data_IF_823155924639
#
_entry.id   IF_823155924639
#
_cell.length_a   1.000
_cell.length_b   1.000
_cell.length_c   1.000
_cell.angle_alpha   90.00
_cell.angle_beta   90.00
_cell.angle_gamma   90.00
#
_symmetry.space_group_name_H-M   'P 1'
#
loop_
_entity.id
_entity.type
_entity.pdbx_description
1 polymer ?
#
# COMPACT_ATOMS: atom_id res chain seq x y z
N UNK A 1 10.62 8.63 18.47
CA UNK A 1 9.65 9.87 19.53
C UNK A 1 8.15 9.18 19.73
N UNK A 2 7.84 9.08 20.96
CA UNK A 2 6.45 8.05 21.17
C UNK A 2 5.59 9.37 21.15
N UNK A 3 4.54 9.34 20.03
CA UNK A 3 3.37 10.26 20.60
C UNK A 3 1.75 10.17 20.75
N UNK A 4 1.44 10.28 21.40
CA UNK A 4 -0.60 10.46 20.97
C UNK A 4 -1.23 11.21 19.90
N UNK A 5 -1.66 10.17 18.59
CA UNK A 5 -2.50 11.33 17.67
C UNK A 5 -3.80 10.61 17.95
N UNK A 6 -4.46 11.27 18.43
CA UNK A 6 -5.90 11.25 18.89
C UNK A 6 -5.76 9.82 19.95
N UNK A 7 -6.83 8.79 19.22
CA UNK A 7 -6.34 7.48 20.08
C UNK A 7 -5.38 6.19 19.28
N UNK A 8 -4.65 6.95 18.76
CA UNK A 8 -3.18 5.89 18.20
C UNK A 8 -1.94 5.96 18.80
N UNK A 9 -1.17 5.05 19.18
CA UNK A 9 0.22 5.09 19.34
C UNK A 9 1.12 5.45 18.39
N UNK A 10 1.92 6.14 18.26
CA UNK A 10 2.59 6.08 17.05
C UNK A 10 3.88 6.25 17.45
N UNK A 11 5.33 6.14 16.59
CA UNK A 11 6.11 5.90 16.93
C UNK A 11 6.68 5.96 15.30
N UNK A 12 8.02 7.38 15.88
CA UNK A 12 8.44 7.76 14.71
C UNK A 12 9.82 6.97 14.66
N UNK A 13 10.12 6.26 13.25
CA UNK A 13 11.20 5.03 12.82
C UNK A 13 12.54 6.18 12.22
N UNK A 14 12.12 6.82 11.34
CA UNK A 14 13.13 7.80 11.01
C UNK A 14 12.76 8.90 10.50
N UNK A 15 13.92 10.27 10.33
CA UNK A 15 13.49 11.41 10.28
C UNK A 15 13.83 11.79 8.37
N UNK A 16 14.26 10.95 8.06
CA UNK A 16 14.78 10.97 6.52
C UNK A 16 14.72 9.72 5.85
N UNK A 17 13.96 9.59 5.25
CA UNK A 17 12.53 9.44 4.71
C UNK A 17 11.69 9.56 5.87
N UNK A 18 10.74 10.32 5.82
CA UNK A 18 9.89 10.31 7.26
C UNK A 18 9.03 9.40 7.31
N UNK A 19 9.22 8.40 8.34
CA UNK A 19 8.71 6.77 8.54
C UNK A 19 7.88 6.81 10.26
N UNK A 20 6.88 6.62 10.16
CA UNK A 20 6.07 6.65 11.25
C UNK A 20 5.18 5.07 11.25
N UNK A 21 5.33 4.43 12.62
CA UNK A 21 4.50 3.22 12.84
C UNK A 21 3.10 3.70 13.65
N UNK A 22 1.55 3.79 13.61
CA UNK A 22 0.66 4.05 14.26
C UNK A 22 0.15 2.69 14.70
N UNK A 23 -0.72 2.38 15.44
CA UNK A 23 -1.31 0.95 16.43
C UNK A 23 -2.59 1.56 16.57
N UNK A 24 -3.63 0.54 16.18
CA UNK A 24 -4.95 0.38 16.25
C UNK A 24 -5.55 1.59 15.28
N UNK A 25 -4.88 1.76 13.87
CA UNK A 25 -5.68 2.50 13.10
C UNK A 25 -6.67 1.99 12.41
N UNK A 26 -6.46 0.29 12.18
CA UNK A 26 -7.51 -0.63 11.90
C UNK A 26 -7.72 -1.36 13.05
N UNK A 27 -9.03 -1.66 13.12
CA UNK A 27 -9.36 -2.92 14.35
C UNK A 27 -9.38 -4.03 13.89
N UNK A 28 -9.11 -5.05 14.47
CA UNK A 28 -9.44 -6.12 14.11
C UNK A 28 -10.58 -6.89 13.29
N UNK A 29 -11.83 -6.29 13.20
CA UNK A 29 -13.04 -6.37 12.35
C UNK A 29 -12.84 -5.84 11.06
N UNK A 30 -12.16 -4.72 11.09
CA UNK A 30 -11.94 -4.35 9.74
C UNK A 30 -10.72 -5.20 9.13
N UNK A 31 -9.52 -5.55 10.04
CA UNK A 31 -8.52 -6.12 8.95
C UNK A 31 -9.19 -7.75 8.46
N UNK A 32 -10.02 -8.35 9.61
CA UNK A 32 -10.36 -9.68 8.92
C UNK A 32 -11.70 -9.42 8.07
N UNK A 33 -12.54 -8.16 7.63
CA UNK A 33 -13.37 -7.41 6.58
C UNK A 33 -12.15 -7.64 5.55
N UNK A 34 -11.37 -6.78 5.50
CA UNK A 34 -10.08 -6.98 4.38
C UNK A 34 -9.82 -8.48 3.66
N UNK A 35 -9.43 -9.02 4.38
CA UNK A 35 -9.17 -10.42 4.11
C UNK A 35 -9.97 -11.13 3.44
N UNK A 36 -11.40 -10.90 4.31
CA UNK A 36 -12.49 -11.62 3.48
C UNK A 36 -13.25 -11.53 2.34
N UNK A 37 -13.29 -10.12 1.86
CA UNK A 37 -13.22 -9.50 0.33
C UNK A 37 -12.29 -9.69 -0.89
N UNK A 38 -11.49 -9.84 -0.30
CA UNK A 38 -10.20 -10.24 -0.93
C UNK A 38 -9.78 -11.42 -1.47
N UNK A 39 -10.09 -12.54 -0.29
CA UNK A 39 -9.67 -13.61 -0.82
C UNK A 39 -9.84 -14.50 -1.99
N UNK A 40 -10.92 -14.47 -2.69
CA UNK A 40 -11.67 -14.99 -3.81
C UNK A 40 -11.19 -13.74 -5.03
N UNK A 41 -10.48 -13.18 -4.83
CA UNK A 41 -10.00 -12.05 -6.19
C UNK A 41 -8.39 -12.14 -6.28
N UNK A 42 -8.04 -12.94 -5.31
CA UNK A 42 -6.68 -13.05 -5.66
C UNK A 42 -5.80 -13.06 -6.62
N UNK A 43 -4.71 -12.38 -7.12
CA UNK A 43 -4.34 -13.05 -8.58
C UNK A 43 -2.63 -12.64 -8.21
N UNK A 44 -1.86 -13.33 -8.86
CA UNK A 44 -0.23 -12.74 -8.69
C UNK A 44 -0.01 -11.95 -9.23
N UNK A 45 1.00 -10.80 -8.13
CA UNK A 45 0.79 -9.51 -8.33
C UNK A 45 2.15 -9.04 -9.26
N UNK A 46 1.85 -7.85 -9.84
CA UNK A 46 2.12 -7.60 -10.68
C UNK A 46 3.64 -6.10 -10.48
N UNK A 47 4.32 -5.76 -11.10
CA UNK A 47 4.92 -4.64 -11.04
C UNK A 47 4.19 -2.98 -12.07
N UNK A 48 4.85 -2.05 -11.62
CA UNK A 48 4.39 -1.17 -12.67
C UNK A 48 5.42 -1.04 -13.98
N UNK A 49 5.04 -0.99 -15.02
CA UNK A 49 5.82 -1.36 -16.16
C UNK A 49 4.64 -1.18 -17.61
N UNK A 50 5.50 -1.12 -18.79
CA UNK A 50 5.21 -0.18 -20.12
C UNK A 50 5.59 -1.30 -21.04
N UNK A 51 4.52 -1.36 -22.27
CA UNK A 51 4.97 -2.04 -23.33
C UNK A 51 6.06 -1.14 -24.50
N UNK A 52 5.95 -1.51 -25.21
CA UNK A 52 7.17 -0.79 -26.20
C UNK A 52 6.56 0.25 -26.92
N UNK A 53 5.04 0.56 -26.83
CA UNK A 53 4.43 2.03 -27.04
C UNK A 53 4.14 2.77 -25.94
N UNK A 54 5.20 3.27 -24.61
CA UNK A 54 5.29 3.81 -23.45
C UNK A 54 3.68 3.96 -23.16
N UNK A 55 2.48 2.71 -23.39
CA UNK A 55 1.27 2.52 -22.44
C UNK A 55 1.49 1.43 -21.09
N UNK A 56 0.60 2.29 -20.41
CA UNK A 56 0.92 1.10 -18.88
C UNK A 56 0.49 0.01 -19.48
N UNK A 57 1.38 -1.04 -18.61
CA UNK A 57 1.30 -2.28 -18.41
C UNK A 57 1.61 -3.20 -17.25
N UNK A 58 1.15 -3.51 -16.48
CA UNK A 58 1.86 -4.31 -15.32
C UNK A 58 2.27 -5.79 -15.69
N UNK A 59 3.76 -5.92 -14.83
CA UNK A 59 4.18 -6.96 -15.57
C UNK A 59 4.73 -7.89 -14.49
N UNK A 60 4.54 -8.87 -14.45
CA UNK A 60 4.95 -10.22 -13.68
C UNK A 60 6.63 -10.06 -13.91
N UNK A 61 6.67 -9.80 -12.43
CA UNK A 61 8.04 -9.75 -12.01
C UNK A 61 8.81 -10.19 -10.78
N UNK A 62 9.77 -11.34 -10.58
CA UNK A 62 10.41 -12.30 -9.48
C UNK A 62 10.71 -11.55 -8.32
N UNK A 63 11.14 -10.37 -8.23
CA UNK A 63 11.50 -9.17 -7.23
C UNK A 63 9.75 -8.81 -6.57
N UNK A 64 8.99 -9.46 -6.78
CA UNK A 64 7.75 -8.95 -6.27
C UNK A 64 6.82 -10.58 -6.52
N UNK A 65 6.72 -11.24 -5.33
CA UNK A 65 6.66 -12.95 -5.53
C UNK A 65 5.17 -13.04 -4.97
N UNK A 66 4.38 -12.12 -3.98
CA UNK A 66 2.82 -12.21 -3.52
C UNK A 66 1.71 -12.34 -4.63
N UNK A 67 0.65 -12.42 -3.80
CA UNK A 67 -0.44 -12.62 -4.94
C UNK A 67 -1.30 -11.14 -3.87
N UNK A 68 -2.05 -9.98 -5.04
CA UNK A 68 -3.00 -9.07 -4.89
C UNK A 68 -3.88 -8.96 -5.45
N UNK A 69 -4.54 -8.44 -4.77
CA UNK A 69 -6.02 -7.13 -5.26
C UNK A 69 -6.01 -6.17 -5.45
N UNK A 70 -7.11 -5.49 -5.80
CA UNK A 70 -7.72 -4.02 -5.96
C UNK A 70 -9.08 -4.32 -5.46
N UNK A 71 -9.04 -3.34 -4.14
CA UNK A 71 -10.93 -3.22 -3.12
C UNK A 71 -10.61 -1.34 -3.84
N UNK A 72 -11.84 -1.30 -3.86
CA UNK A 72 -12.14 0.41 -4.16
C UNK A 72 -12.70 0.71 -2.60
N UNK A 73 -12.62 2.16 -2.61
CA UNK A 73 -13.50 3.06 -1.29
C UNK A 73 -14.85 2.99 -1.05
N UNK A 74 -15.85 2.52 -2.07
CA UNK A 74 -16.79 2.98 -2.61
C UNK A 74 -17.37 0.74 -2.49
N UNK A 75 -16.65 0.04 -2.38
CA UNK A 75 -17.36 -1.48 -2.47
C UNK A 75 -18.52 -1.94 -0.61
N UNK A 76 -18.03 -0.92 0.49
CA UNK A 76 -19.03 -1.18 1.19
C UNK A 76 -18.50 -0.20 2.60
N UNK A 77 -19.23 0.47 3.59
CA UNK A 77 -19.14 1.21 4.54
C UNK A 77 -17.75 1.08 4.77
N UNK A 78 -17.37 -0.25 5.65
CA UNK A 78 -15.83 -0.22 6.14
C UNK A 78 -14.98 0.33 5.33
N UNK A 79 -15.43 -0.55 3.92
CA UNK A 79 -14.04 0.61 2.87
C UNK A 79 -13.45 2.04 2.93
N UNK A 80 -14.96 2.72 3.34
CA UNK A 80 -14.60 4.21 3.08
C UNK A 80 -14.63 4.89 4.69
N UNK A 81 -14.98 4.30 5.24
CA UNK A 81 -14.80 4.51 7.01
C UNK A 81 -13.02 4.42 6.91
N UNK A 82 -12.15 3.32 6.52
CA UNK A 82 -10.98 3.19 6.68
C UNK A 82 -10.47 3.99 5.83
N UNK A 83 -10.56 4.73 4.66
CA UNK A 83 -10.12 5.73 3.65
C UNK A 83 -10.11 6.78 3.90
N UNK A 84 -10.99 7.54 4.60
CA UNK A 84 -11.48 8.69 5.06
C UNK A 84 -10.72 8.96 6.62
N UNK A 85 -10.44 8.22 7.43
CA UNK A 85 -9.45 7.98 8.59
C UNK A 85 -7.80 8.27 7.97
N UNK A 86 -7.55 6.99 7.28
CA UNK A 86 -5.86 7.13 6.66
C UNK A 86 -6.06 8.44 6.30
N UNK A 87 -7.29 9.09 5.37
CA UNK A 87 -6.80 10.32 4.65
C UNK A 87 -6.96 11.64 5.94
N UNK A 88 -7.38 11.65 7.00
CA UNK A 88 -7.12 12.57 8.13
C UNK A 88 -5.76 12.55 8.79
N UNK A 89 -5.34 11.14 9.03
CA UNK A 89 -4.11 10.69 9.59
C UNK A 89 -3.10 11.22 8.68
N UNK A 90 -3.07 11.33 7.62
CA UNK A 90 -2.15 11.71 6.63
C UNK A 90 -2.08 13.10 5.79
N UNK A 91 -3.38 13.72 6.19
CA UNK A 91 -3.81 15.01 6.08
C UNK A 91 -3.77 15.33 4.45
N UNK A 92 -4.27 14.21 3.52
CA UNK A 92 -4.24 14.16 2.11
C UNK A 92 -5.83 13.85 2.01
N UNK A 93 -6.10 14.27 0.88
CA UNK A 93 -8.12 13.95 1.41
C UNK A 93 -8.29 12.72 0.55
N UNK A 94 -9.38 11.84 0.84
CA UNK A 94 -9.69 10.51 -0.15
C UNK A 94 -9.39 10.63 -1.41
N UNK A 95 -10.08 11.20 -2.10
CA UNK A 95 -9.88 11.78 -3.47
C UNK A 95 -8.08 11.95 -4.32
N UNK A 96 -7.54 11.93 -3.73
CA UNK A 96 -6.01 11.97 -4.18
C UNK A 96 -5.55 10.23 -3.75
N UNK A 97 -6.31 9.20 -2.62
CA UNK A 97 -5.89 7.80 -2.62
C UNK A 97 -6.15 7.07 -3.81
N UNK A 98 -5.38 6.20 -4.38
CA UNK A 98 -5.28 5.29 -5.23
C UNK A 98 -6.29 4.33 -4.69
N UNK A 99 -6.87 2.85 -5.12
CA UNK A 99 -8.17 1.98 -4.43
C UNK A 99 -7.13 1.44 -3.28
N UNK A 100 -7.62 0.27 -2.64
CA UNK A 100 -6.97 -0.26 -1.28
C UNK A 100 -5.76 -1.38 -2.83
N UNK A 101 -4.89 -1.88 -2.42
CA UNK A 101 -3.94 -2.91 -3.15
C UNK A 101 -3.71 -3.81 -1.68
N UNK A 102 -4.65 -4.99 -2.05
CA UNK A 102 -4.19 -6.05 -0.84
C UNK A 102 -3.41 -6.85 -1.26
N UNK A 103 -2.97 -7.16 -0.52
CA UNK A 103 -1.59 -8.35 -0.74
C UNK A 103 -1.28 -9.16 0.23
N UNK A 104 -0.89 -10.49 0.05
CA UNK A 104 -1.61 -11.63 0.31
C UNK A 104 0.35 -12.23 0.18
N UNK A 105 1.03 -13.21 1.20
CA UNK A 105 2.46 -13.21 1.28
C UNK A 105 2.28 -14.62 1.64
N UNK A 106 2.28 -16.11 1.16
CA UNK A 106 2.73 -17.17 1.05
C UNK A 106 4.42 -17.56 1.79
N UNK A 107 4.44 -18.81 2.29
CA UNK A 107 5.97 -19.03 2.68
C UNK A 107 6.77 -17.97 1.50
N UNK A 108 8.03 -17.54 2.04
CA UNK A 108 9.18 -17.84 0.97
C UNK A 108 8.86 -16.78 0.17
N UNK A 109 7.45 -16.16 0.26
CA UNK A 109 7.62 -15.12 -0.83
C UNK A 109 7.28 -13.68 -0.43
N UNK A 110 8.19 -12.66 -1.44
CA UNK A 110 8.71 -11.68 -0.94
C UNK A 110 8.36 -10.50 -2.16
N UNK A 111 8.65 -9.24 -1.34
CA UNK A 111 8.89 -7.84 -2.19
C UNK A 111 10.59 -7.25 -2.23
N UNK A 112 11.04 -7.41 -3.25
CA UNK A 112 11.95 -6.73 -3.13
C UNK A 112 12.63 -5.44 -2.67
N UNK A 113 13.15 -4.25 -2.50
CA UNK A 113 13.11 -3.07 -2.11
C UNK A 113 13.18 -2.41 -3.38
N UNK A 114 11.95 -1.54 -3.61
CA UNK A 114 11.39 -0.49 -4.81
C UNK A 114 11.32 1.04 -3.94
N UNK A 115 10.84 1.86 -5.05
CA UNK A 115 10.16 2.86 -4.66
C UNK A 115 9.18 2.68 -5.51
N UNK A 116 7.62 3.25 -4.19
CA UNK A 116 6.68 3.34 -4.70
C UNK A 116 6.49 4.60 -5.62
N UNK A 117 7.24 5.64 -5.93
CA UNK A 117 7.43 6.79 -6.61
C UNK A 117 7.43 6.38 -8.14
N UNK A 118 7.42 6.97 -9.14
CA UNK A 118 7.61 6.67 -10.74
C UNK A 118 8.67 8.02 -10.91
N UNK A 119 9.90 7.47 -11.83
CA UNK A 119 10.79 8.28 -12.36
C UNK A 119 10.09 9.08 -12.74
N UNK A 120 10.19 10.71 -13.08
CA UNK A 120 9.66 11.35 -13.92
C UNK A 120 10.26 11.49 -15.37
N UNK A 121 11.96 11.37 -15.23
CA UNK A 121 12.23 11.29 -16.59
C UNK A 121 12.49 10.09 -17.33
N UNK A 122 11.82 8.96 -16.43
CA UNK A 122 11.42 7.43 -17.78
C UNK A 122 10.09 8.27 -18.48
N UNK A 123 10.26 8.11 -19.43
CA UNK A 123 8.79 8.22 -20.50
C UNK A 123 8.11 7.26 -20.36
N UNK A 124 8.72 6.50 -19.80
CA UNK A 124 7.69 4.79 -19.89
C UNK A 124 6.51 5.03 -18.64
N UNK A 125 7.22 5.87 -17.40
CA UNK A 125 6.34 6.16 -16.56
C UNK A 125 5.02 7.40 -16.40
N UNK A 126 5.42 7.98 -17.89
CA UNK A 126 4.40 9.44 -18.21
C UNK A 126 2.87 8.90 -18.19
N UNK A 127 2.66 7.45 -18.28
CA UNK A 127 1.26 7.29 -18.41
C UNK A 127 0.78 7.49 -16.39
N UNK A 128 1.60 7.05 -15.94
CA UNK A 128 1.11 6.74 -14.39
C UNK A 128 1.33 8.03 -14.12
N UNK A 129 2.16 9.14 -14.03
CA UNK A 129 2.01 10.02 -14.31
C UNK A 129 1.00 11.43 -14.55
N UNK A 130 0.40 10.75 -15.51
CA UNK A 130 -0.39 11.39 -16.18
C UNK A 130 -1.95 10.95 -15.25
N UNK A 131 -2.30 9.91 -14.62
CA UNK A 131 -2.93 9.21 -13.98
C UNK A 131 -2.97 9.07 -12.50
N UNK A 132 -3.45 10.24 -12.16
CA UNK A 132 -3.50 10.69 -10.54
C UNK A 132 -2.17 11.34 -10.38
N UNK A 133 -1.07 11.75 -10.72
CA UNK A 133 0.23 12.09 -10.31
C UNK A 133 1.02 11.42 -9.54
N UNK A 134 1.69 11.91 -8.89
CA UNK A 134 3.43 11.28 -8.13
C UNK A 134 2.54 10.99 -6.75
N UNK A 135 2.91 9.67 -6.57
CA UNK A 135 2.79 9.14 -4.96
C UNK A 135 3.36 9.94 -4.05
N UNK A 136 3.07 10.42 -2.95
CA UNK A 136 3.88 11.31 -2.03
C UNK A 136 3.83 10.81 -0.60
N UNK A 137 3.28 10.13 -0.40
CA UNK A 137 2.84 8.99 0.87
C UNK A 137 2.06 8.00 0.17
N UNK A 138 2.87 6.66 1.26
CA UNK A 138 2.51 5.34 1.17
C UNK A 138 1.71 4.85 2.75
N UNK A 139 0.47 4.51 2.93
CA UNK A 139 0.01 3.54 3.99
C UNK A 139 -0.21 2.41 4.40
N UNK A 140 0.43 1.56 4.44
CA UNK A 140 1.02 0.35 5.05
C UNK A 140 0.33 -0.33 6.09
N UNK A 141 -0.82 -1.12 6.09
CA UNK A 141 -1.57 -1.82 7.05
C UNK A 141 -1.38 -3.31 7.05
N UNK A 142 -1.03 -3.70 8.18
CA UNK A 142 -0.83 -4.73 8.87
C UNK A 142 -2.21 -5.65 8.86
N UNK A 143 -2.85 -6.49 7.61
CA UNK A 143 -4.19 -7.59 8.09
C UNK A 143 -4.35 -8.18 9.45
N UNK A 144 -2.94 -9.08 9.89
CA UNK A 144 -2.58 -10.18 10.37
C UNK A 144 -1.50 -10.26 10.91
N UNK A 145 -1.26 -10.80 11.77
CA UNK A 145 0.27 -10.99 12.52
C UNK A 145 0.91 -11.96 11.71
N UNK A 146 2.38 -12.09 11.77
CA UNK A 146 3.08 -13.08 10.87
C UNK A 146 4.00 -13.65 12.05
N UNK A 147 4.10 -14.88 12.19
CA UNK A 147 5.09 -15.49 13.31
C UNK A 147 6.18 -15.17 12.75
N UNK A 148 6.84 -15.06 11.69
CA UNK A 148 8.43 -15.30 11.55
C UNK A 148 8.46 -14.74 10.02
N UNK A 149 9.39 -13.34 9.97
CA UNK A 149 9.97 -12.56 8.39
C UNK A 149 8.06 -11.75 8.57
N UNK A 150 8.56 -11.10 7.05
CA UNK A 150 7.32 -10.19 6.46
C UNK A 150 7.44 -9.10 7.05
N UNK A 151 8.79 -8.68 7.62
CA UNK A 151 8.60 -7.13 7.87
C UNK A 151 9.00 -6.44 6.55
N UNK A 152 8.63 -4.98 7.06
CA UNK A 152 9.07 -3.80 6.11
C UNK A 152 10.19 -3.47 6.44
N UNK A 153 11.11 -3.47 5.43
CA UNK A 153 12.27 -3.22 5.49
C UNK A 153 12.79 -2.23 4.87
N UNK A 154 13.49 -0.89 5.26
CA UNK A 154 14.51 0.16 4.46
C UNK A 154 15.35 0.15 4.95
N UNK A 155 16.44 0.11 3.17
CA UNK A 155 17.91 -0.02 3.34
C UNK A 155 18.15 1.49 3.80
N UNK A 156 19.13 1.41 4.88
CA UNK A 156 19.82 2.07 5.12
C UNK A 156 20.98 2.73 4.16
#
# INVERSE_FOLDING_TARGET
MKLELGNYEMDMISHEPLVYTLKGVLTELECQHFINISSDKMKRSSVSGYDEKNKRKDELDNRRTSSSCWVTHDDNSITREVVERISKLVQIPSSHSEAYQVVHYENSQEYQPHLDTFDPNNQGYSPYLKNGGQRVVTALAYLNDVIEGGETFFQT
#
